data_IF_881456860187
#
_entry.id   IF_881456860187
#
_cell.length_a   1.000
_cell.length_b   1.000
_cell.length_c   1.000
_cell.angle_alpha   90.00
_cell.angle_beta   90.00
_cell.angle_gamma   90.00
#
_symmetry.space_group_name_H-M   'P 1'
#
loop_
_entity.id
_entity.type
_entity.pdbx_description
1 polymer ?
#
# COMPACT_ATOMS: atom_id res chain seq x y z
N UNK A 1 -37.16 -37.07 -9.77
CA UNK A 1 -36.29 -37.01 -8.29
C UNK A 1 -35.23 -36.36 -8.94
N UNK A 2 -35.74 -34.40 -9.07
CA UNK A 2 -34.35 -33.27 -9.55
C UNK A 2 -33.42 -32.85 -8.24
N UNK A 3 -32.28 -33.49 -8.66
CA UNK A 3 -31.19 -32.90 -8.01
C UNK A 3 -31.14 -31.56 -7.66
N UNK A 4 -31.72 -30.91 -6.40
CA UNK A 4 -30.87 -29.46 -6.27
C UNK A 4 -29.90 -29.41 -5.95
N UNK A 5 -29.29 -28.86 -7.14
CA UNK A 5 -27.74 -27.93 -6.84
C UNK A 5 -27.38 -27.01 -5.72
N UNK A 6 -27.40 -27.99 -4.82
CA UNK A 6 -26.88 -26.79 -4.03
C UNK A 6 -25.63 -25.63 -4.50
N UNK A 7 -26.36 -24.74 -5.05
CA UNK A 7 -25.77 -23.36 -5.34
C UNK A 7 -25.20 -22.79 -4.18
N UNK A 8 -23.80 -23.13 -4.04
CA UNK A 8 -22.90 -21.67 -3.39
C UNK A 8 -23.20 -20.80 -3.97
N UNK A 9 -24.08 -20.07 -2.80
CA UNK A 9 -24.48 -19.06 -3.13
C UNK A 9 -23.71 -18.24 -2.09
N UNK A 10 -22.19 -17.90 -2.55
CA UNK A 10 -21.27 -17.00 -2.01
C UNK A 10 -20.13 -16.44 -2.62
N UNK A 11 -20.69 -15.56 -3.72
CA UNK A 11 -19.41 -14.97 -4.48
C UNK A 11 -19.02 -14.08 -3.86
N UNK A 12 -18.05 -13.17 -4.26
CA UNK A 12 -17.33 -12.34 -2.90
C UNK A 12 -17.71 -10.79 -3.39
N UNK A 13 -17.35 -10.48 -2.34
CA UNK A 13 -17.84 -8.70 -1.92
C UNK A 13 -16.81 -8.09 -3.02
N UNK A 14 -16.49 -7.08 -3.40
CA UNK A 14 -15.20 -5.51 -3.73
C UNK A 14 -15.83 -4.39 -3.48
N UNK A 15 -14.94 -4.16 -2.47
CA UNK A 15 -15.16 -2.49 -1.86
C UNK A 15 -14.29 -1.56 -2.08
N UNK A 16 -15.04 -0.30 -3.22
CA UNK A 16 -13.80 0.31 -3.66
C UNK A 16 -13.84 1.95 -3.17
N UNK A 17 -13.11 2.71 -2.87
CA UNK A 17 -12.91 3.81 -2.45
C UNK A 17 -14.10 4.89 -3.55
N UNK A 18 -14.79 5.84 -2.76
CA UNK A 18 -15.51 6.54 -3.18
C UNK A 18 -14.76 8.02 -4.52
N UNK A 19 -14.00 8.00 -4.63
CA UNK A 19 -13.18 8.33 -5.60
C UNK A 19 -12.74 7.93 -6.63
N UNK A 20 -12.97 6.70 -6.50
CA UNK A 20 -12.17 5.74 -7.61
C UNK A 20 -13.54 5.11 -8.46
N UNK A 21 -13.72 5.70 -10.09
CA UNK A 21 -15.02 5.16 -10.62
C UNK A 21 -15.30 3.52 -11.26
N UNK A 22 -15.86 3.64 -11.88
CA UNK A 22 -15.59 2.28 -12.79
C UNK A 22 -14.90 1.80 -13.67
N UNK A 23 -14.25 3.11 -14.33
CA UNK A 23 -12.58 2.55 -15.21
C UNK A 23 -12.10 1.80 -14.41
N UNK A 24 -11.80 2.29 -12.87
CA UNK A 24 -10.88 0.92 -12.15
C UNK A 24 -11.33 -0.31 -12.40
N UNK A 25 -10.71 -0.87 -12.98
CA UNK A 25 -11.39 -2.56 -12.92
C UNK A 25 -11.40 -3.45 -11.87
N UNK A 26 -11.89 -3.69 -11.31
CA UNK A 26 -11.84 -4.79 -9.99
C UNK A 26 -10.76 -5.75 -11.04
N UNK A 27 -10.84 -6.68 -9.56
CA UNK A 27 -9.90 -8.31 -9.69
C UNK A 27 -10.20 -8.66 -10.97
N UNK A 28 -9.92 -9.04 -11.54
CA UNK A 28 -10.38 -10.36 -12.81
C UNK A 28 -11.40 -11.54 -12.14
N UNK A 29 -12.44 -11.45 -12.59
CA UNK A 29 -13.43 -12.46 -11.76
C UNK A 29 -12.68 -13.72 -11.84
N UNK A 30 -11.72 -14.29 -12.36
CA UNK A 30 -10.63 -15.24 -12.68
C UNK A 30 -9.99 -15.57 -11.90
N UNK A 31 -9.69 -14.08 -10.81
CA UNK A 31 -8.36 -13.96 -9.96
C UNK A 31 -9.62 -14.18 -8.62
N UNK A 32 -10.91 -13.73 -8.34
CA UNK A 32 -11.47 -13.32 -7.56
C UNK A 32 -13.34 -13.70 -7.97
N UNK A 33 -13.68 -14.67 -7.68
CA UNK A 33 -15.47 -14.84 -8.04
C UNK A 33 -16.23 -14.06 -7.37
N UNK A 34 -16.79 -13.10 -8.10
CA UNK A 34 -17.94 -12.03 -7.51
C UNK A 34 -18.63 -11.54 -8.46
N UNK A 35 -19.98 -11.07 -8.25
CA UNK A 35 -20.73 -10.66 -9.25
C UNK A 35 -20.32 -8.91 -9.77
N UNK A 36 -20.35 -8.88 -11.04
CA UNK A 36 -19.97 -7.66 -11.46
C UNK A 36 -21.13 -7.06 -11.59
N UNK A 37 -22.08 -7.15 -10.76
CA UNK A 37 -23.41 -5.93 -10.86
C UNK A 37 -23.27 -5.64 -9.54
N UNK A 38 -23.44 -3.97 -9.82
CA UNK A 38 -23.07 -3.00 -8.95
C UNK A 38 -24.45 -3.19 -7.62
N UNK A 39 -23.97 -3.10 -6.66
CA UNK A 39 -24.84 -3.18 -5.20
C UNK A 39 -24.66 -4.75 -5.02
N UNK A 40 -24.38 -5.88 -5.91
CA UNK A 40 -24.45 -7.18 -5.45
C UNK A 40 -22.95 -7.39 -5.07
N UNK A 41 -21.77 -7.61 -5.82
CA UNK A 41 -20.89 -8.22 -5.78
C UNK A 41 -19.57 -6.67 -5.80
N UNK A 42 -19.98 -5.66 -6.99
CA UNK A 42 -19.51 -4.35 -6.26
C UNK A 42 -20.10 -3.38 -5.67
N UNK A 43 -18.85 -2.67 -4.47
CA UNK A 43 -19.91 -1.74 -4.07
C UNK A 43 -19.08 -0.91 -3.36
N UNK A 44 -19.30 0.34 -3.41
CA UNK A 44 -18.78 1.86 -3.76
C UNK A 44 -18.90 2.43 -1.81
N UNK A 45 -17.70 2.47 -1.38
CA UNK A 45 -17.97 2.94 -0.02
C UNK A 45 -17.87 4.60 0.22
N UNK A 46 -18.43 4.98 0.98
CA UNK A 46 -18.34 6.35 1.13
C UNK A 46 -17.22 7.53 1.53
N UNK A 47 -16.16 6.61 1.70
CA UNK A 47 -14.92 7.28 2.07
C UNK A 47 -14.23 6.94 0.86
N UNK A 48 -13.09 8.33 0.74
CA UNK A 48 -12.31 7.98 -0.21
C UNK A 48 -10.64 7.61 0.32
N UNK A 49 -9.64 7.02 -0.38
CA UNK A 49 -8.27 5.95 0.16
C UNK A 49 -7.58 6.84 0.89
N UNK A 50 -7.79 8.30 0.79
CA UNK A 50 -6.53 9.23 1.60
C UNK A 50 -6.63 8.96 2.93
N UNK A 51 -5.44 9.06 3.33
CA UNK A 51 -5.15 8.71 5.13
C UNK A 51 -5.75 9.26 6.06
N UNK A 52 -6.34 10.59 6.02
CA UNK A 52 -7.28 10.99 6.25
C UNK A 52 -8.54 11.01 6.63
N UNK A 53 -9.60 10.07 5.50
CA UNK A 53 -11.19 9.51 5.36
C UNK A 53 -10.68 7.68 6.36
N UNK A 54 -9.32 6.84 5.83
CA UNK A 54 -9.49 6.02 6.15
C UNK A 54 -8.55 5.28 7.39
N UNK A 55 -8.31 6.49 8.36
CA UNK A 55 -7.79 6.44 9.73
C UNK A 55 -6.35 7.00 10.31
N UNK A 56 -6.10 7.41 9.38
CA UNK A 56 -4.40 8.14 9.63
C UNK A 56 -3.40 6.74 9.07
N UNK A 57 -2.15 7.30 10.08
CA UNK A 57 -0.90 6.27 9.78
C UNK A 57 -0.64 6.26 11.10
N UNK A 58 -1.36 6.59 12.23
CA UNK A 58 -0.98 6.59 13.69
C UNK A 58 -1.67 5.33 13.78
N UNK A 59 -1.43 4.43 13.68
CA UNK A 59 -2.26 2.95 14.15
C UNK A 59 -1.28 2.07 14.89
N UNK A 60 -1.52 0.82 15.52
CA UNK A 60 -1.11 0.24 15.98
C UNK A 60 -0.48 -1.05 14.67
N UNK A 61 0.59 -2.12 15.26
CA UNK A 61 0.94 -3.07 14.64
C UNK A 61 1.44 -3.67 15.70
N UNK A 62 1.25 -4.94 15.44
CA UNK A 62 1.21 -6.17 16.03
C UNK A 62 -0.03 -7.51 16.05
N UNK A 63 0.37 -8.93 16.46
CA UNK A 63 -0.69 -9.47 16.56
C UNK A 63 -2.35 -9.10 16.79
N UNK A 64 -2.21 -8.16 17.53
CA UNK A 64 -3.99 -7.88 18.31
C UNK A 64 -4.25 -6.86 16.97
N UNK A 65 -3.74 -6.18 16.50
CA UNK A 65 -4.00 -4.96 15.80
C UNK A 65 -4.59 -5.83 14.27
N UNK A 66 -3.45 -6.57 14.49
CA UNK A 66 -3.45 -7.06 12.97
C UNK A 66 -4.84 -8.29 12.84
N UNK A 67 -4.78 -9.25 13.89
CA UNK A 67 -6.09 -10.05 14.15
C UNK A 67 -7.51 -9.37 14.64
N UNK A 68 -7.65 -7.81 15.02
CA UNK A 68 -8.40 -6.79 15.20
C UNK A 68 -9.05 -6.28 13.24
N UNK A 69 -7.86 -5.81 12.76
CA UNK A 69 -7.84 -5.64 11.49
C UNK A 69 -8.73 -6.74 10.24
N UNK A 70 -8.33 -7.90 10.32
CA UNK A 70 -8.91 -9.48 9.73
C UNK A 70 -10.45 -9.49 10.31
N UNK A 71 -10.65 -9.13 12.00
CA UNK A 71 -12.19 -9.35 12.13
C UNK A 71 -12.80 -8.59 11.58
N UNK A 72 -12.81 -6.93 11.40
CA UNK A 72 -13.15 -6.02 11.06
C UNK A 72 -13.80 -5.69 9.82
N UNK A 73 -12.79 -6.10 9.06
CA UNK A 73 -12.63 -6.30 7.26
C UNK A 73 -13.46 -7.35 7.17
N UNK A 74 -13.60 -8.74 7.51
CA UNK A 74 -14.37 -9.45 7.63
C UNK A 74 -16.18 -9.40 7.78
N UNK A 75 -16.29 -8.23 8.20
CA UNK A 75 -17.19 -7.55 8.77
C UNK A 75 -17.94 -5.88 7.71
N UNK A 76 -16.89 -5.91 6.70
CA UNK A 76 -16.70 -4.35 6.35
C UNK A 76 -18.17 -4.21 6.06
N UNK A 77 -18.82 -5.59 5.28
CA UNK A 77 -20.50 -5.00 4.57
C UNK A 77 -21.79 -4.89 5.43
N UNK A 78 -21.14 -5.18 6.75
CA UNK A 78 -22.09 -4.62 8.10
C UNK A 78 -21.93 -2.78 8.39
N UNK A 79 -20.48 -3.09 8.65
CA UNK A 79 -19.63 -1.60 9.53
C UNK A 79 -19.91 -0.33 8.48
N UNK A 80 -19.97 -0.55 6.91
CA UNK A 80 -19.79 0.43 5.98
C UNK A 80 -20.83 1.55 6.21
N UNK A 81 -22.15 0.47 6.80
CA UNK A 81 -24.07 1.36 6.41
C UNK A 81 -24.24 2.35 7.68
N UNK A 82 -23.32 2.22 8.38
CA UNK A 82 -23.59 3.15 9.93
C UNK A 82 -22.31 4.03 10.45
N UNK A 83 -22.57 5.28 11.22
CA UNK A 83 -21.89 5.95 11.45
C UNK A 83 -20.73 5.52 12.24
N UNK A 84 -21.49 4.57 13.33
CA UNK A 84 -20.35 3.93 14.33
C UNK A 84 -19.38 2.98 13.59
N UNK A 85 -20.07 2.37 12.71
CA UNK A 85 -19.04 1.48 12.06
C UNK A 85 -18.37 1.59 11.19
N UNK A 86 -18.30 2.71 10.27
CA UNK A 86 -17.10 3.77 9.68
C UNK A 86 -16.44 4.19 10.77
N UNK A 87 -16.45 4.74 11.86
CA UNK A 87 -15.74 5.29 13.07
C UNK A 87 -14.77 3.57 13.57
N UNK A 88 -15.55 2.84 13.63
CA UNK A 88 -14.45 1.57 13.61
C UNK A 88 -13.44 1.11 12.69
N UNK A 89 -13.96 1.01 11.42
CA UNK A 89 -13.11 0.67 10.08
C UNK A 89 -12.09 2.00 10.07
N UNK A 90 -12.28 3.35 10.52
CA UNK A 90 -11.39 4.29 11.15
C UNK A 90 -10.65 3.95 11.75
N UNK A 91 -10.76 3.38 13.11
CA UNK A 91 -9.94 3.26 14.34
C UNK A 91 -8.79 1.84 13.88
N UNK A 92 -7.97 2.55 12.34
CA UNK A 92 -7.15 1.29 11.85
C UNK A 92 -7.38 0.33 11.04
N UNK A 93 -8.35 -0.38 11.03
CA UNK A 93 -8.50 -1.49 9.96
C UNK A 93 -8.45 -0.87 8.61
N UNK A 94 -9.09 0.06 8.09
CA UNK A 94 -9.26 0.32 6.51
C UNK A 94 -7.77 0.83 6.22
N UNK A 95 -6.68 1.30 7.39
CA UNK A 95 -5.61 1.96 6.93
C UNK A 95 -4.45 1.07 7.07
N UNK A 96 -4.49 -0.13 8.02
CA UNK A 96 -3.82 -1.21 8.17
C UNK A 96 -3.05 -1.76 6.79
N UNK A 97 -3.46 -2.23 6.41
CA UNK A 97 -2.89 -2.88 5.04
C UNK A 97 -2.54 -2.09 4.28
N UNK A 98 -2.74 -0.82 4.27
CA UNK A 98 -2.27 0.23 3.00
C UNK A 98 -0.84 0.64 4.01
N UNK A 99 -0.66 1.00 5.16
CA UNK A 99 0.62 0.73 6.25
C UNK A 99 1.59 -0.26 6.23
N UNK A 100 0.69 -1.31 6.20
CA UNK A 100 1.31 -2.42 6.54
C UNK A 100 2.31 -2.89 5.42
N UNK A 101 1.23 -3.21 4.29
CA UNK A 101 1.79 -3.60 2.89
C UNK A 101 2.40 -3.33 2.22
N UNK A 102 1.39 -1.65 1.45
CA UNK A 102 1.70 -1.23 0.45
C UNK A 102 2.85 0.12 0.84
N UNK A 103 2.70 0.64 2.21
CA UNK A 103 4.09 1.39 2.41
C UNK A 103 5.36 0.47 2.40
N UNK A 104 5.19 -0.66 2.95
CA UNK A 104 6.39 -1.86 3.66
C UNK A 104 6.84 -2.08 1.99
N UNK A 105 6.23 -2.13 0.51
CA UNK A 105 6.43 -1.89 -0.74
C UNK A 105 7.42 -0.76 -1.03
N UNK A 106 6.84 -0.11 -0.48
CA UNK A 106 7.61 1.73 -0.74
C UNK A 106 8.62 1.86 -0.09
N UNK A 107 8.74 1.48 1.07
CA UNK A 107 10.33 2.08 1.31
C UNK A 107 10.44 0.60 2.25
N UNK A 108 11.73 0.68 2.21
CA UNK A 108 12.76 -1.05 2.34
C UNK A 108 13.18 -0.91 4.50
N UNK A 109 13.12 0.63 4.57
CA UNK A 109 13.44 0.63 6.07
C UNK A 109 11.85 0.34 6.69
N UNK A 110 11.08 0.64 6.50
CA UNK A 110 9.46 0.27 6.97
C UNK A 110 9.50 -1.20 6.89
N UNK A 111 9.75 -1.66 5.82
CA UNK A 111 9.64 -3.14 5.67
C UNK A 111 10.15 -4.17 6.92
N UNK A 112 11.44 -3.53 7.13
CA UNK A 112 11.97 -4.24 8.21
C UNK A 112 10.93 -3.79 9.82
N UNK A 113 10.97 -2.79 10.16
CA UNK A 113 10.30 -2.15 10.92
C UNK A 113 9.40 -3.09 11.26
N UNK A 114 7.74 -2.97 10.37
CA UNK A 114 6.82 -4.35 10.53
C UNK A 114 6.88 -5.33 10.09
N UNK A 115 8.35 -6.22 9.36
CA UNK A 115 8.63 -7.69 9.53
C UNK A 115 8.38 -7.79 11.13
N UNK A 116 9.56 -6.80 11.73
CA UNK A 116 9.96 -7.06 13.16
C UNK A 116 9.07 -6.81 14.18
N UNK A 117 7.64 -6.14 14.02
CA UNK A 117 6.79 -5.96 15.10
C UNK A 117 5.33 -7.10 14.64
N UNK A 118 5.06 -6.91 13.32
CA UNK A 118 3.26 -7.32 13.49
C UNK A 118 2.88 -8.61 14.14
N UNK A 119 4.56 -9.56 14.39
CA UNK A 119 4.14 -10.60 14.97
C UNK A 119 4.02 -10.82 16.55
N UNK A 120 4.49 -9.78 16.66
CA UNK A 120 4.39 -9.20 18.34
C UNK A 120 3.44 -9.49 19.18
N UNK A 121 3.25 -9.89 20.59
CA UNK A 121 2.49 -9.80 21.26
C UNK A 121 1.52 -8.61 21.57
N UNK A 122 2.45 -7.76 22.15
CA UNK A 122 2.65 -6.22 22.26
C UNK A 122 2.45 -5.34 20.83
N UNK A 123 1.47 -4.56 20.80
CA UNK A 123 1.17 -3.43 19.89
C UNK A 123 2.28 -2.38 20.01
N UNK A 124 2.66 -2.06 18.88
CA UNK A 124 3.39 -0.78 18.61
C UNK A 124 3.19 0.12 18.28
N UNK A 125 2.91 1.51 18.35
CA UNK A 125 2.55 2.49 17.38
C UNK A 125 3.48 2.34 16.33
N UNK A 126 2.63 2.77 15.04
CA UNK A 126 3.87 3.86 14.09
C UNK A 126 4.70 4.53 14.34
N UNK A 127 6.10 4.31 14.46
CA UNK A 127 7.03 5.69 14.69
C UNK A 127 6.50 6.90 13.66
N UNK A 128 5.93 8.03 14.53
CA UNK A 128 5.60 9.22 13.54
C UNK A 128 6.93 9.99 12.10
N UNK A 129 8.73 9.25 12.68
CA UNK A 129 9.54 9.74 11.95
C UNK A 129 9.37 8.96 10.47
N UNK A 130 8.76 7.16 10.44
CA UNK A 130 8.59 6.62 9.07
C UNK A 130 6.99 7.46 8.60
N UNK A 131 6.17 7.32 9.77
CA UNK A 131 4.38 7.85 8.88
C UNK A 131 5.20 9.41 7.96
N UNK A 132 5.56 9.74 8.51
CA UNK A 132 6.15 11.18 7.77
C UNK A 132 6.36 11.07 6.11
N UNK A 133 6.97 9.94 5.90
CA UNK A 133 7.65 9.48 4.41
C UNK A 133 6.06 9.38 3.89
N UNK A 134 4.94 8.62 3.89
CA UNK A 134 4.17 8.08 3.51
C UNK A 134 4.02 8.64 2.73
N UNK A 135 3.29 10.27 2.79
CA UNK A 135 2.46 11.55 2.33
C UNK A 135 3.24 11.76 1.26
N UNK A 136 4.51 11.52 1.26
CA UNK A 136 5.32 12.39 0.29
C UNK A 136 5.87 11.13 -0.68
N UNK A 137 5.73 10.27 -0.49
CA UNK A 137 6.16 8.78 -1.43
C UNK A 137 6.72 9.32 -3.26
N UNK A 138 5.48 9.90 -3.41
CA UNK A 138 5.46 10.88 -4.65
C UNK A 138 6.50 11.80 -5.64
N UNK A 139 6.68 12.32 -4.10
CA UNK A 139 7.88 13.58 -4.27
C UNK A 139 9.22 13.07 -3.93
N UNK A 140 9.49 12.57 -3.27
CA UNK A 140 10.95 11.41 -3.14
C UNK A 140 10.94 10.70 -4.41
N UNK A 141 10.17 9.79 -5.02
CA UNK A 141 10.56 9.30 -6.13
C UNK A 141 10.71 10.35 -7.51
N UNK A 142 9.94 11.54 -7.45
CA UNK A 142 10.55 12.18 -8.22
C UNK A 142 11.97 13.09 -7.72
N UNK A 143 12.31 13.48 -7.05
CA UNK A 143 13.41 14.02 -6.47
C UNK A 143 14.30 13.12 -6.58
N UNK A 144 14.12 11.66 -6.50
CA UNK A 144 15.44 10.16 -6.72
C UNK A 144 15.16 10.37 -8.21
N UNK A 145 14.42 10.46 -9.18
CA UNK A 145 14.36 10.66 -10.77
C UNK A 145 15.50 11.41 -11.24
N UNK A 146 15.07 12.83 -10.62
CA UNK A 146 15.90 13.91 -11.04
C UNK A 146 16.86 14.27 -10.14
N UNK A 147 17.80 13.40 -9.35
CA UNK A 147 18.70 13.52 -8.72
C UNK A 147 18.60 14.67 -8.13
N UNK A 148 18.02 15.38 -7.50
CA UNK A 148 17.78 16.07 -6.18
C UNK A 148 17.73 15.72 -5.25
N UNK A 149 17.97 16.76 -4.26
CA UNK A 149 17.60 16.72 -2.35
C UNK A 149 16.60 16.66 -2.20
N UNK A 150 15.77 16.40 -0.80
CA UNK A 150 14.63 16.56 -0.74
C UNK A 150 14.25 16.21 0.73
N UNK A 151 13.97 17.73 1.30
CA UNK A 151 13.79 18.02 2.82
C UNK A 151 15.78 17.97 3.62
N UNK A 152 16.29 18.33 2.77
CA UNK A 152 17.51 18.04 3.16
C UNK A 152 18.38 17.22 2.70
N UNK A 153 17.56 15.96 2.11
CA UNK A 153 18.42 14.58 2.02
C UNK A 153 19.13 14.68 1.12
N UNK A 154 20.00 14.03 0.28
CA UNK A 154 20.79 13.84 -1.14
C UNK A 154 19.82 12.51 -1.25
N UNK A 155 19.63 12.52 -3.04
CA UNK A 155 19.09 11.59 -3.52
C UNK A 155 19.41 10.15 -3.59
N UNK A 156 20.87 10.05 -3.26
CA UNK A 156 21.72 8.85 -2.93
C UNK A 156 21.24 7.95 -1.63
N UNK A 157 20.61 9.12 -0.55
CA UNK A 157 19.96 8.59 0.86
C UNK A 157 19.15 7.96 0.41
N UNK A 158 18.14 8.92 0.06
CA UNK A 158 16.75 8.34 -0.02
C UNK A 158 16.21 7.26 -1.33
N UNK A 159 17.29 7.00 -2.36
CA UNK A 159 17.21 6.00 -2.63
C UNK A 159 17.41 4.36 -1.84
N UNK A 160 18.06 4.47 -0.97
CA UNK A 160 18.57 3.61 -0.03
C UNK A 160 17.05 3.40 0.72
N UNK A 161 16.17 4.32 0.82
CA UNK A 161 14.81 4.25 1.67
C UNK A 161 13.98 3.34 0.62
N UNK A 162 14.12 3.80 -0.26
CA UNK A 162 12.55 3.09 -1.51
C UNK A 162 13.08 1.66 -1.52
N UNK A 163 11.54 1.15 -1.64
CA UNK A 163 11.66 -0.33 -2.15
C UNK A 163 11.64 -0.31 -3.92
N UNK A 164 10.53 0.96 -4.04
CA UNK A 164 10.08 0.87 -5.30
C UNK A 164 9.52 2.67 -5.84
N UNK A 165 9.80 2.88 -6.90
CA UNK A 165 9.45 4.42 -7.24
C UNK A 165 8.20 4.88 -7.82
N UNK A 166 7.33 5.48 -8.14
CA UNK A 166 5.94 6.26 -8.89
C UNK A 166 6.20 5.88 -10.46
N UNK A 167 5.90 4.96 -10.85
CA UNK A 167 5.67 4.84 -12.51
C UNK A 167 5.61 6.27 -12.94
N UNK A 168 6.59 6.43 -13.98
CA UNK A 168 7.17 7.29 -14.86
C UNK A 168 8.54 8.67 -14.06
N UNK A 169 8.91 8.07 -13.08
CA UNK A 169 9.78 8.47 -12.44
C UNK A 169 11.24 7.40 -12.83
N UNK A 170 11.65 8.43 -14.21
CA UNK A 170 12.97 6.86 -14.50
C UNK A 170 13.90 8.02 -13.63
N UNK A 171 14.64 6.46 -13.25
CA UNK A 171 15.91 7.21 -12.85
C UNK A 171 16.78 7.05 -14.11
N UNK A 172 17.68 8.07 -14.58
CA UNK A 172 18.24 7.88 -15.64
C UNK A 172 19.51 7.32 -15.28
N UNK A 173 20.29 6.02 -16.06
CA UNK A 173 21.40 5.52 -16.00
C UNK A 173 22.51 6.47 -15.93
N UNK A 174 23.66 6.63 -14.96
CA UNK A 174 24.67 7.70 -15.03
C UNK A 174 25.56 6.63 -15.94
N UNK A 175 25.49 7.89 -17.32
CA UNK A 175 26.77 7.42 -18.34
C UNK A 175 27.88 7.05 -17.78
N UNK A 176 28.56 5.37 -17.24
CA UNK A 176 30.17 5.41 -16.79
C UNK A 176 30.83 5.44 -18.15
N UNK A 177 31.98 6.52 -18.36
CA UNK A 177 32.65 6.96 -18.81
C UNK A 177 33.55 5.54 -18.69
N UNK A 178 33.73 4.56 -19.34
CA UNK A 178 35.03 3.94 -19.70
C UNK A 178 36.19 4.64 -20.04
N UNK A 179 37.30 4.66 -19.10
CA UNK A 179 38.28 5.44 -19.01
C UNK A 179 39.00 4.43 -20.41
N UNK A 180 39.00 4.48 -21.41
CA UNK A 180 40.22 2.97 -21.83
C UNK A 180 41.54 3.96 -21.35
N UNK A 181 42.17 3.00 -20.83
CA UNK A 181 43.75 3.78 -20.42
C UNK A 181 44.41 3.12 -21.63
N UNK A 182 44.70 4.48 -22.67
CA UNK A 182 45.77 4.10 -23.64
C UNK A 182 46.98 3.84 -22.95
N UNK A 183 47.57 2.27 -22.69
CA UNK A 183 48.43 1.31 -22.74
C UNK A 183 49.55 2.12 -24.17
N UNK A 184 50.09 3.35 -23.29
CA UNK A 184 51.01 3.96 -24.36
C UNK A 184 52.72 2.86 -24.63
N UNK A 185 52.73 2.05 -25.85
CA UNK A 185 53.25 1.34 -26.69
C UNK A 185 54.62 2.13 -26.98
N UNK A 186 55.87 2.33 -25.56
CA UNK A 186 57.42 2.08 -25.68
C UNK A 186 57.73 1.35 -25.69
N UNK A 187 58.09 1.72 -27.53
CA UNK A 187 59.57 0.95 -28.52
C UNK A 187 60.70 1.20 -27.23
N UNK A 188 61.13 0.01 -27.12
CA UNK A 188 62.74 0.48 -27.26
C UNK A 188 63.33 -1.16 -27.73
#
# INVERSE_FOLDING_TARGET
>A
MGSKEGGRSGGGVWYRYSEFGTDILPPSVDQFPYSTKPGIGTVQLPLNSSYLQIGGFDINVGKQAFTHCIASLGKLGELYRSERGLQVLKSGPLSFPTVTICEAIRFALWRTWVTSNIDEELDSPVPKEHSKLFNYWADISRAVAEDEPWDGIAATDLMKKLGVVKRGCYIKPKKVKWAHSASGSGKN
#
